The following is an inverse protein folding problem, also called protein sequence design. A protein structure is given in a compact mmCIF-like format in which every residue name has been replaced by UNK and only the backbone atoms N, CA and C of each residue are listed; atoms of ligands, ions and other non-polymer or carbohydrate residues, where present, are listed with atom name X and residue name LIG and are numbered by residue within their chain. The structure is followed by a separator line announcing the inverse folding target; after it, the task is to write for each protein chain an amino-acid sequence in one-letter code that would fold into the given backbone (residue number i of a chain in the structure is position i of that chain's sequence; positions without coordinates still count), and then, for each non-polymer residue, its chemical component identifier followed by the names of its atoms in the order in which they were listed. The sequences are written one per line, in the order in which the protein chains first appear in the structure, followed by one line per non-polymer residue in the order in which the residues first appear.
data_IF_823876248360
#
_entry.id   IF_823876248360
#
_cell.length_a   1.000
_cell.length_b   1.000
_cell.length_c   1.000
_cell.angle_alpha   90.00
_cell.angle_beta   90.00
_cell.angle_gamma   90.00
#
_symmetry.space_group_name_H-M   'P 1'
#
loop_
_entity.id
_entity.type
_entity.pdbx_description
1 polymer ?
#
# COMPACT_ATOMS: atom_id res chain seq x y z
N UNK A 1 -3.19 -6.80 12.72
CA UNK A 1 -4.64 -7.26 12.88
C UNK A 1 -5.70 -6.49 12.62
N UNK A 2 -6.60 -7.21 11.65
CA UNK A 2 -8.02 -6.13 10.98
C UNK A 2 -9.14 -7.18 11.92
N UNK A 3 -10.03 -6.69 12.08
CA UNK A 3 -11.33 -7.14 12.92
C UNK A 3 -12.15 -6.07 14.12
N UNK A 4 -12.72 -7.16 14.71
CA UNK A 4 -13.15 -6.47 15.55
C UNK A 4 -12.30 -5.41 16.70
N UNK A 5 -12.50 -3.95 16.51
CA UNK A 5 -11.62 -3.40 17.33
C UNK A 5 -10.98 -3.47 18.75
N UNK A 6 -11.75 -4.59 19.53
CA UNK A 6 -11.46 -4.82 21.06
C UNK A 6 -10.12 -6.41 20.85
N UNK A 7 -10.49 -6.87 19.67
CA UNK A 7 -10.06 -8.24 19.52
C UNK A 7 -8.59 -8.12 19.10
N UNK A 8 -8.88 -7.08 17.89
CA UNK A 8 -7.90 -6.62 16.88
C UNK A 8 -6.57 -5.68 17.91
N UNK A 9 -7.08 -4.82 19.12
CA UNK A 9 -6.01 -3.97 19.54
C UNK A 9 -5.54 -4.99 20.45
N UNK A 10 -6.20 -6.08 21.33
CA UNK A 10 -5.20 -7.32 22.08
C UNK A 10 -4.47 -7.69 21.18
N UNK A 11 -4.59 -8.29 19.90
CA UNK A 11 -3.86 -9.29 19.19
C UNK A 11 -2.36 -8.14 18.65
N UNK A 12 -3.02 -6.88 18.20
CA UNK A 12 -1.45 -6.31 17.79
C UNK A 12 -0.72 -5.83 18.88
N UNK A 13 -1.02 -5.58 20.26
CA UNK A 13 -0.38 -5.73 21.28
C UNK A 13 0.75 -6.73 21.94
N UNK A 14 0.29 -7.71 21.26
CA UNK A 14 0.66 -9.02 21.71
C UNK A 14 1.74 -9.47 20.80
N UNK A 15 3.07 -10.03 21.54
CA UNK A 15 4.30 -10.29 20.46
C UNK A 15 5.09 -11.55 20.78
N UNK A 16 4.59 -12.67 20.20
CA UNK A 16 5.00 -14.53 20.38
C UNK A 16 6.18 -14.50 20.58
N UNK A 17 7.24 -13.75 20.54
CA UNK A 17 8.87 -13.53 20.80
C UNK A 17 9.22 -12.46 21.30
N UNK A 18 10.36 -12.33 21.62
CA UNK A 18 11.28 -11.35 22.35
C UNK A 18 11.90 -10.77 20.97
N UNK A 19 11.26 -9.17 21.17
CA UNK A 19 12.07 -8.12 19.47
C UNK A 19 13.69 -8.60 19.64
N UNK A 20 14.29 -8.27 20.61
CA UNK A 20 15.75 -8.28 20.85
C UNK A 20 16.27 -9.55 20.43
N UNK A 21 16.02 -10.63 20.58
CA UNK A 21 16.48 -11.94 19.70
C UNK A 21 16.40 -12.00 18.27
N UNK A 22 15.83 -10.92 17.36
CA UNK A 22 16.01 -10.81 15.97
C UNK A 22 17.09 -10.02 15.77
N UNK A 23 17.40 -11.00 14.41
CA UNK A 23 18.98 -10.34 14.26
C UNK A 23 18.70 -9.17 13.02
N UNK A 24 17.15 -9.79 12.31
CA UNK A 24 17.11 -8.49 11.02
C UNK A 24 15.27 -8.48 11.07
N UNK A 25 14.90 -7.93 10.08
CA UNK A 25 13.45 -8.05 9.10
C UNK A 25 13.51 -7.85 8.10
N UNK A 26 12.83 -8.89 7.17
CA UNK A 26 13.09 -8.64 5.90
C UNK A 26 11.47 -8.46 5.45
N UNK A 27 11.12 -7.01 5.08
CA UNK A 27 9.95 -6.59 5.03
C UNK A 27 9.27 -6.85 3.07
N UNK A 28 8.31 -7.49 3.07
CA UNK A 28 7.50 -8.21 1.59
C UNK A 28 7.05 -6.89 1.08
N UNK A 29 6.29 -5.77 1.83
CA UNK A 29 5.67 -4.49 0.85
C UNK A 29 5.04 -3.34 2.17
N UNK A 30 5.02 -2.53 1.73
CA UNK A 30 4.53 -1.68 2.73
C UNK A 30 3.08 -1.13 2.86
N UNK A 31 1.96 -2.24 2.77
CA UNK A 31 0.83 -2.30 3.39
C UNK A 31 0.27 -2.40 4.93
N UNK A 32 -0.38 -2.02 5.38
CA UNK A 32 -0.12 -1.74 6.67
C UNK A 32 0.00 -3.05 7.74
N UNK A 33 -0.82 -4.25 7.12
CA UNK A 33 -0.96 -5.08 7.79
C UNK A 33 0.29 -6.02 7.64
N UNK A 34 1.23 -5.55 6.77
CA UNK A 34 2.67 -5.83 6.83
C UNK A 34 3.75 -5.24 7.57
N UNK A 35 3.41 -3.77 7.47
CA UNK A 35 4.54 -2.92 7.93
C UNK A 35 3.70 -2.26 9.49
N UNK A 36 2.99 -2.35 9.56
CA UNK A 36 2.65 -1.37 10.88
C UNK A 36 2.73 -1.79 12.18
N UNK A 37 3.31 -3.32 12.21
CA UNK A 37 3.74 -3.79 13.52
C UNK A 37 5.18 -3.21 13.37
N UNK A 38 6.12 -2.65 12.83
CA UNK A 38 7.27 -2.80 13.00
C UNK A 38 7.68 -1.41 14.11
N UNK A 39 7.12 -0.17 13.97
CA UNK A 39 7.65 0.75 15.21
C UNK A 39 6.97 -0.09 16.50
N UNK A 40 6.20 -0.55 16.66
CA UNK A 40 6.01 -1.58 18.22
C UNK A 40 7.16 -2.25 18.28
N UNK A 41 7.79 -3.55 17.42
CA UNK A 41 8.92 -3.74 17.50
C UNK A 41 10.08 -3.11 17.46
N UNK A 42 10.60 -1.94 16.81
CA UNK A 42 11.26 -1.06 17.61
C UNK A 42 11.43 -0.35 18.77
N UNK A 43 10.12 -0.07 19.14
CA UNK A 43 9.64 0.72 21.16
C UNK A 43 9.91 -0.10 21.64
N UNK A 44 9.58 -2.02 21.36
CA UNK A 44 9.89 -3.24 22.35
C UNK A 44 11.76 -3.42 22.52
N UNK A 45 12.68 -2.21 21.73
CA UNK A 45 14.02 -3.08 22.02
C UNK A 45 14.37 -4.04 20.62
N UNK A 46 13.66 -4.34 19.46
CA UNK A 46 14.39 -4.25 18.11
C UNK A 46 15.55 -3.42 17.29
N UNK A 47 16.27 -3.58 17.10
CA UNK A 47 17.32 -2.04 17.05
C UNK A 47 18.18 -2.79 15.97
N UNK A 48 17.74 -3.84 14.66
CA UNK A 48 18.52 -4.84 13.73
C UNK A 48 18.31 -4.02 12.78
N UNK A 49 18.77 -3.92 11.26
CA UNK A 49 18.28 -3.51 10.38
C UNK A 49 16.79 -4.28 9.86
N UNK A 50 16.08 -3.27 8.94
CA UNK A 50 14.81 -4.11 8.61
C UNK A 50 15.17 -3.61 7.14
N UNK A 51 15.40 -4.97 6.15
CA UNK A 51 15.61 -4.75 4.81
C UNK A 51 14.63 -4.72 3.76
N UNK A 52 14.32 -4.39 3.06
CA UNK A 52 13.29 -3.77 1.79
C UNK A 52 13.45 -3.43 0.92
N UNK A 53 12.65 -3.23 -0.62
CA UNK A 53 13.03 -2.42 -1.47
C UNK A 53 13.26 -1.11 -1.12
N UNK A 54 13.56 -0.45 -2.00
CA UNK A 54 13.78 1.27 -2.00
C UNK A 54 12.10 1.45 -2.19
N UNK A 55 11.51 1.58 -3.37
CA UNK A 55 10.29 1.85 -3.20
C UNK A 55 9.42 1.50 -2.22
N UNK A 56 9.52 0.27 -1.21
CA UNK A 56 8.90 -0.43 0.08
C UNK A 56 9.03 0.29 1.27
N UNK A 57 10.42 1.01 1.10
CA UNK A 57 11.57 2.35 2.20
C UNK A 57 10.52 3.20 2.13
N UNK A 58 10.05 4.13 1.01
CA UNK A 58 9.43 5.28 0.71
C UNK A 58 8.30 5.09 1.20
N UNK A 59 7.00 4.13 0.09
CA UNK A 59 6.00 3.99 0.59
C UNK A 59 5.41 3.31 2.03
N UNK A 60 6.46 2.43 2.48
CA UNK A 60 6.37 2.64 4.42
C UNK A 60 6.54 3.62 5.54
N UNK A 61 7.05 4.94 4.97
CA UNK A 61 7.64 5.92 5.49
C UNK A 61 6.52 7.03 5.53
N UNK A 62 5.53 6.75 4.86
CA UNK A 62 4.10 7.38 4.27
C UNK A 62 3.01 6.80 5.36
N UNK A 63 3.13 5.54 5.18
CA UNK A 63 2.05 4.64 5.57
C UNK A 63 2.27 4.71 7.59
N UNK A 64 3.82 4.73 7.70
CA UNK A 64 3.52 4.56 9.13
C UNK A 64 3.25 6.12 9.94
N UNK A 65 4.15 6.92 9.57
CA UNK A 65 3.16 8.44 10.11
C UNK A 65 2.03 8.69 9.73
N UNK A 66 0.92 8.44 8.77
CA UNK A 66 -0.15 8.55 9.01
C UNK A 66 -0.91 7.46 9.50
N UNK A 67 -0.20 6.35 9.61
CA UNK A 67 -1.04 5.34 11.10
C UNK A 67 -0.45 5.74 12.33
N UNK A 68 0.44 6.20 12.89
CA UNK A 68 1.18 6.82 14.07
C UNK A 68 0.13 7.75 14.20
N UNK A 69 -0.22 8.93 13.27
CA UNK A 69 -0.65 9.70 13.57
C UNK A 69 -2.48 9.25 13.89
N UNK A 70 -2.73 8.91 12.90
CA UNK A 70 -4.27 8.28 13.52
C UNK A 70 -4.28 8.07 14.39
N UNK A 71 -3.78 7.00 15.12
CA UNK A 71 -3.66 6.34 16.01
C UNK A 71 -3.47 7.31 17.72
N UNK A 72 -2.76 8.60 17.19
CA UNK A 72 -2.87 9.33 18.59
C UNK A 72 -4.34 10.01 18.60
N UNK A 73 -4.46 10.36 17.55
CA UNK A 73 -5.37 11.35 16.97
C UNK A 73 -6.68 10.48 17.86
N UNK A 74 -6.65 8.96 17.36
CA UNK A 74 -8.04 8.55 18.23
C UNK A 74 -7.85 8.72 20.06
N UNK A 75 -6.65 8.04 20.06
CA UNK A 75 -6.47 7.83 21.76
C UNK A 75 -6.49 9.32 22.47
N UNK A 76 -6.34 10.59 21.58
CA UNK A 76 -6.58 11.84 22.15
C UNK A 76 -8.29 12.25 22.27
N UNK A 77 -9.11 11.44 21.38
CA UNK A 77 -10.29 11.88 21.29
C UNK A 77 -10.96 10.71 22.36
N UNK A 78 -10.74 9.71 22.20
CA UNK A 78 -11.37 8.81 23.36
C UNK A 78 -11.31 8.89 24.29
N UNK A 79 -9.54 9.85 24.72
CA UNK A 79 -9.54 10.04 26.24
C UNK A 79 -10.20 11.32 26.73
N UNK A 80 -10.82 12.59 25.74
CA UNK A 80 -11.55 13.59 25.79
C UNK A 80 -13.03 12.54 26.47
N UNK A 81 -13.40 11.98 25.54
CA UNK A 81 -14.92 11.29 25.97
C UNK A 81 -14.31 10.91 27.49
N UNK A 82 -13.83 9.70 27.49
CA UNK A 82 -13.48 9.24 28.65
C UNK A 82 -13.69 10.12 30.24
N UNK A 83 -13.23 11.18 30.38
CA UNK A 83 -12.65 11.95 30.75
C UNK A 83 -14.25 12.78 30.94
N UNK A 84 -14.94 13.33 30.00
CA UNK A 84 -16.35 13.79 29.93
C UNK A 84 -17.21 12.65 30.91
N UNK A 85 -17.43 11.27 30.93
CA UNK A 85 -17.62 10.44 31.68
C UNK A 85 -17.58 9.68 33.29
N UNK A 86 -16.75 10.59 33.07
CA UNK A 86 -16.05 10.20 34.80
C UNK A 86 -15.46 9.00 34.86
N UNK A 87 -14.28 8.81 33.76
CA UNK A 87 -14.16 7.42 33.25
C UNK A 87 -12.28 7.74 33.55
N UNK A 88 -11.64 6.84 34.47
CA UNK A 88 -10.00 7.14 34.63
C UNK A 88 -9.73 6.10 33.72
N UNK A 89 -10.44 5.50 32.73
CA UNK A 89 -10.16 4.75 31.83
C UNK A 89 -9.25 5.51 30.53
N UNK A 90 -7.77 4.70 30.14
CA UNK A 90 -6.98 6.01 29.10
C UNK A 90 -6.65 4.80 28.14
N UNK A 91 -6.61 5.66 27.21
CA UNK A 91 -6.16 4.47 25.63
C UNK A 91 -4.70 5.06 25.38
N UNK A 92 -3.46 4.25 24.92
CA UNK A 92 -2.55 4.43 24.55
C UNK A 92 -2.21 3.96 23.07
N UNK A 93 -1.98 4.83 21.94
CA UNK A 93 -1.56 4.83 21.10
C UNK A 93 -0.55 3.05 20.92
N UNK A 94 -0.54 2.05 20.18
CA UNK A 94 0.52 1.71 19.90
C UNK A 94 1.85 1.56 19.76
N UNK A 95 2.26 2.63 19.06
CA UNK A 95 2.57 3.84 18.90
C UNK A 95 2.76 5.01 18.47
N UNK A 96 4.00 5.90 18.08
CA UNK A 96 3.71 6.83 18.17
C UNK A 96 4.35 7.89 17.11
N UNK A 97 4.08 8.73 16.47
CA UNK A 97 4.69 9.72 14.87
C UNK A 97 6.57 9.20 15.75
N UNK A 98 6.96 9.86 16.81
CA UNK A 98 8.77 9.35 17.40
C UNK A 98 8.85 7.84 17.27
N UNK A 99 7.82 7.13 17.40
CA UNK A 99 8.65 5.54 17.47
C UNK A 99 8.52 5.06 15.93
N UNK A 100 7.34 5.95 15.04
CA UNK A 100 7.40 5.93 13.77
C UNK A 100 8.68 6.19 12.96
N UNK A 101 9.34 7.24 13.10
CA UNK A 101 10.27 7.92 12.78
C UNK A 101 11.75 6.94 13.23
N UNK A 102 11.97 6.15 14.75
CA UNK A 102 12.81 5.10 15.02
C UNK A 102 12.89 4.10 14.26
N UNK A 103 11.70 3.51 13.66
CA UNK A 103 11.34 2.58 12.71
C UNK A 103 12.04 2.60 11.57
N UNK A 104 11.84 3.97 10.72
CA UNK A 104 12.51 4.57 9.46
C UNK A 104 14.05 4.50 9.52
N UNK A 105 14.74 4.67 10.85
CA UNK A 105 16.34 5.00 10.63
C UNK A 105 16.93 3.24 10.50
N UNK A 106 15.67 2.51 11.02
CA UNK A 106 17.09 0.93 10.46
C UNK A 106 16.20 0.18 9.39
N UNK A 107 14.81 0.94 8.48
CA UNK A 107 15.21 0.45 6.66
C UNK A 107 15.80 0.51 6.22
N UNK A 108 16.56 -0.69 5.29
CA UNK A 108 17.65 -0.18 4.94
C UNK A 108 17.57 -0.88 3.83
N UNK A 109 17.27 -0.15 2.20
CA UNK A 109 16.72 -0.63 0.36
C UNK A 109 17.63 -1.65 0.53
N UNK A 110 17.23 -2.60 -0.28
CA UNK A 110 18.03 -3.72 -1.25
C UNK A 110 17.52 -3.84 -2.50
N UNK A 111 18.62 -3.63 -3.78
CA UNK A 111 17.92 -4.29 -5.15
C UNK A 111 17.39 -5.69 -4.71
N UNK A 112 16.03 -5.86 -6.16
CA UNK A 112 16.04 -7.07 -6.46
C UNK A 112 17.08 -8.22 -7.11
N UNK A 113 16.87 -9.42 -6.72
CA UNK A 113 17.75 -10.15 -7.31
C UNK A 113 19.16 -10.37 -6.94
N UNK A 114 19.41 -9.72 -5.81
CA UNK A 114 20.72 -9.40 -5.42
C UNK A 114 21.12 -9.78 -4.08
N UNK A 115 21.63 -10.75 -3.74
CA UNK A 115 22.15 -11.68 -2.65
C UNK A 115 22.83 -10.77 -1.76
N UNK A 116 22.44 -10.82 -0.24
CA UNK A 116 22.96 -10.01 0.48
C UNK A 116 23.40 -11.38 1.85
N UNK A 117 24.30 -11.39 2.36
CA UNK A 117 24.93 -11.88 3.39
C UNK A 117 24.40 -11.60 4.41
N UNK A 118 23.81 -12.27 5.49
CA UNK A 118 23.28 -11.60 6.84
C UNK A 118 24.47 -12.23 8.03
N UNK A 119 25.07 -13.26 7.32
CA UNK A 119 26.16 -13.93 8.43
C UNK A 119 26.83 -15.46 7.23
N UNK A 120 27.53 -16.08 7.82
CA UNK A 120 28.59 -17.11 7.33
C UNK A 120 27.17 -18.38 6.69
N UNK A 121 25.95 -17.98 7.38
CA UNK A 121 25.11 -19.51 7.31
C UNK A 121 24.11 -19.10 6.25
N UNK A 122 23.54 -17.72 6.57
CA UNK A 122 22.15 -17.09 5.99
C UNK A 122 22.57 -15.74 4.86
N UNK A 123 22.19 -16.12 3.73
CA UNK A 123 21.61 -14.76 2.81
C UNK A 123 20.10 -15.25 2.05
N UNK A 124 20.13 -14.07 1.90
CA UNK A 124 18.43 -13.83 1.35
C UNK A 124 18.70 -12.73 -0.10
N UNK A 125 17.86 -12.49 -1.13
CA UNK A 125 17.34 -11.79 -1.77
C UNK A 125 16.18 -11.37 -1.69
N UNK A 126 15.58 -10.39 -2.60
CA UNK A 126 14.27 -10.10 -3.00
C UNK A 126 13.99 -10.50 -4.22
N UNK A 127 12.79 -11.27 -4.95
CA UNK A 127 12.24 -11.35 -6.38
C UNK A 127 10.96 -10.52 -6.46
N UNK A 128 10.60 -9.93 -7.85
CA UNK A 128 9.45 -9.11 -7.29
C UNK A 128 8.02 -10.13 -7.39
N UNK A 129 7.40 -9.58 -6.69
CA UNK A 129 5.97 -9.71 -6.01
C UNK A 129 4.82 -9.45 -6.85
N UNK A 130 5.20 -8.18 -7.79
CA UNK A 130 3.68 -8.29 -8.58
C UNK A 130 2.47 -7.67 -8.21
N UNK A 131 2.79 -7.51 -6.82
CA UNK A 131 1.64 -6.91 -6.47
C UNK A 131 1.32 -5.54 -5.73
N UNK A 132 2.49 -4.63 -5.34
CA UNK A 132 2.27 -2.98 -5.36
C UNK A 132 3.71 -2.67 -6.04
N UNK A 133 3.34 -1.37 -6.27
CA UNK A 133 5.26 -1.02 -6.35
C UNK A 133 5.89 -1.28 -5.00
N UNK A 134 7.04 -1.85 -5.52
CA UNK A 134 8.39 -2.15 -4.31
C UNK A 134 8.49 -3.62 -3.70
N UNK A 135 7.18 -4.09 -4.01
CA UNK A 135 6.57 -5.45 -3.28
C UNK A 135 7.58 -6.95 -3.85
N UNK A 136 7.67 -7.46 -2.45
CA UNK A 136 8.79 -8.50 -2.72
C UNK A 136 8.42 -9.68 -2.31
N UNK A 137 9.04 -10.63 -2.70
CA UNK A 137 9.18 -11.79 -2.12
C UNK A 137 10.42 -12.00 -2.12
N UNK A 138 11.12 -12.96 -0.66
CA UNK A 138 11.58 -12.92 -0.49
C UNK A 138 12.30 -14.73 -0.06
N UNK A 139 13.36 -14.70 -0.43
CA UNK A 139 14.28 -15.76 -0.68
C UNK A 139 15.50 -16.05 0.28
N UNK A 140 15.75 -16.90 1.35
CA UNK A 140 16.21 -17.03 2.03
C UNK A 140 16.90 -18.40 1.87
N UNK A 141 18.62 -18.36 1.72
CA UNK A 141 18.89 -19.91 1.49
C UNK A 141 19.78 -19.85 3.23
N UNK A 142 19.72 -21.14 3.68
CA UNK A 142 20.34 -21.39 4.80
C UNK A 142 21.19 -22.55 5.25
N UNK A 143 22.38 -22.31 4.92
CA UNK A 143 23.46 -23.54 4.90
C UNK A 143 23.55 -23.88 6.77
N UNK A 144 23.52 -25.58 6.00
CA UNK A 144 22.86 -26.47 7.46
C UNK A 144 23.96 -27.88 7.02
N UNK A 145 24.00 -28.38 8.12
CA UNK A 145 24.91 -29.72 7.96
C UNK A 145 24.60 -30.74 7.09
N UNK A 146 23.49 -30.70 6.09
CA UNK A 146 22.80 -31.14 5.27
C UNK A 146 22.68 -30.81 4.22
N UNK A 147 23.52 -30.07 3.91
CA UNK A 147 23.86 -28.91 2.54
C UNK A 147 22.44 -27.45 2.57
N UNK A 148 22.40 -26.56 2.04
CA UNK A 148 21.93 -25.48 1.66
C UNK A 148 19.98 -25.73 1.69
N UNK A 149 19.57 -25.15 2.34
CA UNK A 149 17.90 -24.94 2.37
C UNK A 149 17.59 -23.84 2.03
N UNK A 150 16.43 -23.81 1.37
CA UNK A 150 15.96 -23.10 0.64
C UNK A 150 14.51 -22.63 1.10
N UNK A 151 14.12 -21.33 1.67
CA UNK A 151 12.92 -20.95 2.03
C UNK A 151 12.46 -19.58 1.24
N UNK A 152 11.17 -20.25 0.87
CA UNK A 152 10.86 -18.81 -0.20
C UNK A 152 9.13 -18.21 0.61
N UNK A 153 8.92 -17.11 1.12
CA UNK A 153 7.86 -16.38 1.50
C UNK A 153 7.53 -15.48 -0.15
N UNK A 154 6.13 -15.66 0.02
CA UNK A 154 5.59 -14.73 -0.83
C UNK A 154 5.43 -13.74 -0.63
N UNK A 155 5.20 -13.09 0.78
CA UNK A 155 4.14 -11.83 1.15
C UNK A 155 3.17 -12.19 0.26
N UNK A 156 2.41 -11.08 -0.34
CA UNK A 156 0.83 -11.01 -1.16
C UNK A 156 1.81 -10.83 -2.26
N UNK A 157 0.76 -11.31 -3.48
CA UNK A 157 1.18 -11.69 -4.78
C UNK A 157 0.46 -11.25 -5.47
N UNK A 158 0.98 -10.52 -6.59
CA UNK A 158 0.11 -9.64 -7.60
C UNK A 158 -0.43 -10.83 -8.81
N UNK A 159 -0.77 -10.01 -9.46
CA UNK A 159 -2.07 -10.81 -10.82
C UNK A 159 -1.03 -11.01 -11.64
N UNK A 160 -0.88 -12.17 -12.54
CA UNK A 160 -0.19 -13.03 -13.70
C UNK A 160 -0.84 -11.63 -14.61
N UNK A 161 -1.78 -10.80 -14.56
CA UNK A 161 -1.77 -9.89 -15.87
C UNK A 161 -2.58 -8.39 -14.91
N UNK A 162 -1.69 -7.56 -14.46
CA UNK A 162 -1.50 -6.41 -14.05
C UNK A 162 -1.27 -5.24 -15.24
N UNK A 163 -2.28 -4.30 -14.94
CA UNK A 163 -2.15 -3.08 -15.91
C UNK A 163 -1.23 -2.26 -15.50
N UNK A 164 -0.29 -1.91 -14.30
CA UNK A 164 0.68 -1.33 -13.84
C UNK A 164 2.12 -2.60 -13.30
N UNK A 165 1.45 -3.52 -12.84
CA UNK A 165 2.62 -4.42 -12.37
C UNK A 165 2.94 -5.21 -13.13
N UNK A 166 4.78 -5.73 -13.21
CA UNK A 166 5.02 -6.68 -14.05
C UNK A 166 4.47 -8.25 -12.92
N UNK A 167 3.96 -9.11 -13.91
CA UNK A 167 3.84 -10.40 -12.90
C UNK A 167 4.81 -11.24 -11.63
N UNK A 168 4.31 -11.79 -11.18
CA UNK A 168 5.61 -12.18 -9.60
C UNK A 168 6.33 -13.31 -10.85
N UNK A 169 7.74 -13.23 -10.00
CA UNK A 169 8.45 -13.87 -10.41
C UNK A 169 8.23 -15.27 -9.99
N UNK A 170 8.86 -16.18 -10.84
CA UNK A 170 8.66 -17.63 -10.46
C UNK A 170 10.23 -18.33 -9.93
N UNK A 171 10.13 -18.20 -8.69
CA UNK A 171 11.15 -19.28 -7.70
C UNK A 171 11.59 -20.77 -8.55
N UNK A 172 12.63 -21.37 -9.19
CA UNK A 172 13.26 -22.48 -9.23
C UNK A 172 13.27 -23.52 -9.08
N UNK A 173 13.38 -23.31 -7.79
CA UNK A 173 14.05 -24.16 -6.92
C UNK A 173 13.71 -23.69 -5.04
N UNK A 174 12.78 -24.61 -4.39
CA UNK A 174 12.10 -24.24 -2.90
C UNK A 174 12.48 -25.66 -2.10
N UNK A 175 12.76 -25.61 -1.42
CA UNK A 175 12.60 -26.53 -0.12
C UNK A 175 11.69 -26.16 0.46
N UNK A 176 11.52 -25.00 1.10
CA UNK A 176 10.24 -24.64 1.77
C UNK A 176 9.45 -23.81 1.26
N UNK A 177 8.06 -23.56 1.07
CA UNK A 177 7.53 -22.24 0.40
C UNK A 177 6.22 -21.88 1.54
N UNK A 178 6.21 -20.31 1.82
CA UNK A 178 5.15 -20.24 2.61
C UNK A 178 4.91 -19.10 1.70
N UNK A 179 3.58 -19.58 1.32
CA UNK A 179 2.52 -19.12 0.17
C UNK A 179 1.30 -18.20 0.91
N UNK A 180 0.63 -17.31 0.59
CA UNK A 180 -0.33 -16.87 0.34
C UNK A 180 -2.01 -17.29 -0.03
N UNK A 181 -2.84 -17.21 0.40
CA UNK A 181 -3.60 -18.00 -0.04
C UNK A 181 -5.23 -17.15 0.40
N UNK A 182 -4.86 -15.82 -0.03
CA UNK A 182 -6.40 -15.08 -0.20
C UNK A 182 -7.74 -15.22 -1.02
N UNK A 183 -6.76 -15.40 -2.70
CA UNK A 183 -7.69 -16.27 -3.13
C UNK A 183 -7.70 -17.71 -3.55
N UNK A 184 -7.28 -18.76 -2.12
CA UNK A 184 -7.15 -19.83 -2.84
C UNK A 184 -8.39 -20.62 -3.08
N UNK A 185 -9.35 -19.87 -2.95
CA UNK A 185 -10.83 -20.57 -2.87
C UNK A 185 -11.57 -20.11 -4.40
N UNK A 186 -11.04 -19.04 -5.03
CA UNK A 186 -11.87 -18.56 -6.09
C UNK A 186 -10.63 -17.83 -7.57
N UNK A 187 -11.43 -17.44 -8.31
CA UNK A 187 -10.72 -16.57 -9.02
C UNK A 187 -11.15 -14.93 -9.14
N UNK A 188 -10.03 -14.16 -9.92
CA UNK A 188 -10.86 -13.14 -9.73
C UNK A 188 -11.09 -12.70 -11.12
N UNK A 189 -12.46 -11.82 -11.23
CA UNK A 189 -13.16 -11.44 -12.08
C UNK A 189 -11.98 -10.90 -13.41
N UNK A 190 -12.26 -11.45 -14.70
CA UNK A 190 -11.73 -10.80 -16.06
C UNK A 190 -11.32 -9.32 -15.94
N UNK A 191 -10.06 -9.33 -16.02
CA UNK A 191 -9.32 -7.76 -16.22
C UNK A 191 -10.20 -6.85 -17.51
N UNK A 192 -10.36 -7.74 -18.20
CA UNK A 192 -10.36 -7.51 -19.64
C UNK A 192 -11.48 -6.26 -19.97
N UNK A 193 -12.36 -6.39 -18.62
CA UNK A 193 -13.90 -5.64 -19.21
C UNK A 193 -14.07 -4.35 -17.83
N UNK A 194 -12.68 -3.83 -17.71
CA UNK A 194 -12.72 -3.06 -16.48
C UNK A 194 -12.67 -1.44 -17.55
N UNK A 195 -12.38 -1.65 -18.36
CA UNK A 195 -12.41 -0.05 -19.26
C UNK A 195 -13.40 -0.11 -19.57
N UNK A 196 -14.50 -1.26 -20.14
CA UNK A 196 -16.35 -1.10 -20.62
C UNK A 196 -16.77 -0.90 -19.21
N UNK A 197 -16.63 -1.39 -18.60
CA UNK A 197 -17.51 -1.27 -16.69
C UNK A 197 -17.04 0.51 -16.51
N UNK A 198 -16.43 1.58 -16.85
CA UNK A 198 -15.62 2.27 -16.33
C UNK A 198 -16.54 3.36 -17.55
N UNK A 199 -16.13 2.99 -18.74
CA UNK A 199 -17.39 3.72 -19.47
C UNK A 199 -18.77 3.89 -19.46
N UNK A 200 -19.43 2.81 -18.76
CA UNK A 200 -20.79 2.83 -18.89
C UNK A 200 -20.79 3.47 -17.40
N UNK A 201 -20.07 3.94 -16.98
CA UNK A 201 -20.62 4.35 -15.33
C UNK A 201 -20.05 5.63 -15.65
N UNK A 202 -19.05 6.18 -16.24
CA UNK A 202 -18.70 7.62 -16.60
C UNK A 202 -19.97 8.16 -17.71
N UNK A 203 -20.30 7.45 -18.85
CA UNK A 203 -21.60 8.07 -19.50
C UNK A 203 -22.80 8.03 -18.97
N UNK A 204 -22.76 7.20 -17.96
CA UNK A 204 -24.35 7.50 -17.12
C UNK A 204 -23.95 9.01 -16.36
N UNK A 205 -22.78 8.90 -15.54
CA UNK A 205 -22.50 10.30 -14.89
C UNK A 205 -22.61 11.55 -15.50
N UNK A 206 -21.74 11.70 -16.40
CA UNK A 206 -22.47 12.71 -17.67
C UNK A 206 -23.79 12.94 -18.08
N UNK A 207 -24.39 11.78 -18.32
CA UNK A 207 -26.08 11.85 -18.37
C UNK A 207 -26.95 12.51 -18.04
N UNK A 208 -26.46 12.12 -16.14
CA UNK A 208 -27.31 12.17 -15.43
C UNK A 208 -26.62 13.54 -14.33
N UNK A 209 -25.32 13.81 -14.75
CA UNK A 209 -24.74 15.30 -13.99
C UNK A 209 -24.48 15.08 -12.89
N UNK A 210 -24.20 13.86 -12.27
CA UNK A 210 -23.92 12.97 -11.37
C UNK A 210 -22.63 13.06 -11.08
N UNK A 211 -21.88 12.70 -10.05
CA UNK A 211 -20.21 12.52 -9.16
C UNK A 211 -20.27 11.02 -9.28
N UNK A 212 -19.19 10.10 -9.06
CA UNK A 212 -18.71 8.77 -9.41
C UNK A 212 -18.05 9.18 -8.20
N UNK A 213 -18.14 8.27 -7.18
CA UNK A 213 -17.20 8.16 -5.71
C UNK A 213 -16.77 6.68 -5.68
N UNK A 214 -15.30 6.71 -5.82
CA UNK A 214 -14.57 5.58 -5.59
C UNK A 214 -13.71 5.52 -4.78
N UNK A 215 -14.28 4.52 -3.75
CA UNK A 215 -13.58 4.14 -2.64
C UNK A 215 -11.81 3.41 -3.31
N UNK A 216 -11.23 3.67 -2.78
CA UNK A 216 -9.57 3.07 -3.07
C UNK A 216 -8.51 3.12 -2.31
N UNK A 217 -7.93 2.03 -1.94
CA UNK A 217 -6.53 1.93 -1.18
C UNK A 217 -5.61 3.25 -1.63
N UNK A 218 -5.05 3.51 -0.69
CA UNK A 218 -4.15 4.70 -1.24
C UNK A 218 -2.48 3.93 -1.88
N UNK A 219 -2.36 3.04 -2.03
CA UNK A 219 -0.95 2.11 -2.23
C UNK A 219 -1.81 1.66 -3.51
N UNK A 220 -1.37 1.15 -4.46
CA UNK A 220 -1.50 0.47 -5.84
C UNK A 220 -2.82 1.31 -6.52
N UNK A 221 -3.99 0.72 -5.96
CA UNK A 221 -5.40 1.09 -6.04
C UNK A 221 -5.27 1.88 -6.88
N UNK A 222 -5.27 3.09 -6.11
CA UNK A 222 -5.60 4.93 -6.42
C UNK A 222 -4.75 5.05 -7.91
N UNK A 223 -3.84 4.35 -8.21
CA UNK A 223 -2.76 4.75 -9.50
C UNK A 223 -3.29 3.89 -10.44
N UNK A 224 -3.82 2.36 -10.36
CA UNK A 224 -4.36 1.97 -11.49
C UNK A 224 -5.41 2.57 -11.89
N UNK A 225 -6.60 3.07 -11.13
CA UNK A 225 -7.28 3.90 -11.94
C UNK A 225 -6.96 4.95 -12.29
N UNK A 226 -6.14 5.86 -11.60
CA UNK A 226 -5.65 6.83 -12.52
C UNK A 226 -5.33 6.57 -13.92
N UNK A 227 -4.55 5.40 -14.16
CA UNK A 227 -3.50 5.23 -15.41
C UNK A 227 -4.98 5.12 -15.81
N UNK A 228 -6.28 3.77 -15.86
CA UNK A 228 -7.11 3.70 -16.70
C UNK A 228 -7.58 4.73 -16.78
N UNK A 229 -8.06 5.30 -16.59
CA UNK A 229 -8.92 7.01 -16.63
C UNK A 229 -7.88 7.82 -17.33
N UNK A 230 -6.68 8.03 -17.22
CA UNK A 230 -6.20 8.44 -18.07
C UNK A 230 -5.87 8.39 -19.13
N UNK A 231 -5.69 7.27 -19.54
CA UNK A 231 -5.89 6.23 -20.93
C UNK A 231 -6.84 6.08 -21.76
N UNK A 232 -7.74 6.17 -21.05
CA UNK A 232 -9.18 6.05 -21.58
C UNK A 232 -10.00 7.27 -22.17
N UNK A 233 -9.68 8.16 -21.12
CA UNK A 233 -9.70 10.06 -21.72
C UNK A 233 -8.50 10.31 -22.85
N UNK A 234 -7.04 10.11 -22.57
CA UNK A 234 -6.23 10.33 -24.15
C UNK A 234 -7.22 9.47 -25.48
N UNK A 235 -7.12 8.68 -25.24
CA UNK A 235 -7.92 7.61 -26.44
C UNK A 235 -9.41 8.25 -26.87
N UNK A 236 -9.77 8.75 -26.17
CA UNK A 236 -11.54 9.35 -26.17
C UNK A 236 -12.48 8.78 -26.37
N UNK A 237 -12.38 7.56 -25.35
CA UNK A 237 -13.03 6.20 -24.91
C UNK A 237 -13.71 6.41 -24.15
N UNK A 238 -13.88 7.78 -23.27
CA UNK A 238 -14.56 8.51 -22.37
C UNK A 238 -14.23 10.34 -22.65
N UNK A 239 -15.47 10.97 -22.01
CA UNK A 239 -14.89 12.30 -22.39
C UNK A 239 -14.47 12.96 -20.94
N UNK A 240 -13.37 13.96 -21.22
CA UNK A 240 -12.53 15.00 -20.32
C UNK A 240 -13.49 15.52 -19.32
N UNK A 241 -14.16 14.94 -17.46
CA UNK A 241 -14.57 15.10 -16.89
C UNK A 241 -13.26 15.41 -15.85
N UNK A 242 -13.88 15.80 -14.92
CA UNK A 242 -12.43 16.35 -13.72
C UNK A 242 -12.42 15.04 -12.54
N UNK A 243 -11.25 14.64 -12.58
CA UNK A 243 -10.96 13.39 -11.65
C UNK A 243 -10.48 13.91 -10.51
N UNK A 244 -10.74 13.57 -9.59
CA UNK A 244 -9.97 14.39 -7.56
C UNK A 244 -9.52 12.82 -7.09
N UNK A 245 -8.22 13.41 -6.56
CA UNK A 245 -7.36 12.52 -5.79
C UNK A 245 -7.66 13.30 -4.41
N UNK A 246 -8.89 12.63 -3.62
CA UNK A 246 -8.46 13.23 -2.61
C UNK A 246 -8.40 12.49 -1.23
N UNK A 247 -7.08 12.28 -1.44
CA UNK A 247 -6.12 11.35 -0.84
C UNK A 247 -5.24 11.96 0.04
N UNK A 248 -4.85 12.63 1.31
CA UNK A 248 -3.36 13.55 0.97
C UNK A 248 -2.32 11.90 0.89
N UNK A 249 -2.97 10.87 1.54
CA UNK A 249 -1.81 9.37 1.10
C UNK A 249 -1.60 9.22 0.07
N UNK A 250 -2.90 8.79 -0.62
CA UNK A 250 -2.67 8.79 -2.10
C UNK A 250 -2.01 9.05 -2.51
N UNK A 251 -1.84 11.15 -2.65
CA UNK A 251 -0.96 11.94 -3.66
C UNK A 251 0.38 11.82 -3.42
N UNK A 252 0.57 11.58 -1.83
CA UNK A 252 2.06 10.89 -1.44
C UNK A 252 2.69 9.52 -2.21
N UNK A 253 1.90 8.81 -2.24
CA UNK A 253 2.07 7.61 -2.77
C UNK A 253 2.34 7.88 -4.49
N UNK A 254 1.49 8.23 -4.76
CA UNK A 254 1.69 8.63 -6.61
C UNK A 254 2.53 9.58 -6.76
N UNK A 255 3.41 10.73 -5.74
CA UNK A 255 4.01 11.01 -6.42
C UNK A 255 5.92 9.99 -5.99
N UNK A 256 5.74 8.95 -5.30
CA UNK A 256 6.05 8.10 -5.71
C UNK A 256 6.75 7.02 -6.82
N UNK A 257 4.95 7.00 -7.34
CA UNK A 257 5.00 6.55 -8.04
C UNK A 257 5.65 7.12 -9.52
N UNK A 258 5.40 8.19 -9.77
CA UNK A 258 6.05 9.69 -10.60
C UNK A 258 7.45 9.40 -10.24
N UNK A 259 8.39 9.30 -9.22
CA UNK A 259 9.53 9.63 -8.89
C UNK A 259 10.05 7.90 -9.60
N UNK A 260 9.33 6.67 -9.98
CA UNK A 260 9.93 5.32 -10.04
C UNK A 260 9.65 4.38 -11.63
N UNK A 261 8.85 5.61 -12.31
CA UNK A 261 8.34 5.62 -13.78
C UNK A 261 9.43 4.39 -14.76
N UNK A 262 10.42 4.69 -14.70
CA UNK A 262 11.40 3.86 -14.99
C UNK A 262 12.08 2.56 -14.42
N UNK A 263 10.99 2.52 -13.26
CA UNK A 263 10.95 1.09 -12.11
C UNK A 263 11.10 -0.74 -12.87
N UNK A 264 12.28 -1.32 -12.16
CA UNK A 264 12.16 -2.58 -12.61
C UNK A 264 10.51 -3.30 -12.85
N UNK A 265 10.00 -3.08 -11.81
CA UNK A 265 8.81 -3.92 -11.32
C UNK A 265 7.46 -3.73 -11.86
N UNK A 266 7.67 -2.43 -13.12
CA UNK A 266 6.44 -2.08 -13.61
C UNK A 266 5.83 -2.68 -15.36
N UNK A 267 4.78 -3.14 -15.53
CA UNK A 267 3.96 -4.14 -16.77
C UNK A 267 5.08 -3.44 -18.49
N UNK A 268 5.16 -4.50 -19.02
CA UNK A 268 5.73 -3.60 -20.38
C UNK A 268 4.06 -2.89 -20.75
N UNK A 269 3.45 -3.08 -20.69
CA UNK A 269 2.07 -1.85 -21.45
C UNK A 269 2.41 -0.68 -20.59
N UNK A 270 2.57 -0.41 -19.23
CA UNK A 270 3.16 0.76 -18.41
C UNK A 270 4.00 1.20 -18.56
N UNK A 271 5.34 0.40 -19.16
CA UNK A 271 6.37 1.16 -19.32
C UNK A 271 6.16 1.65 -20.94
N UNK A 272 5.82 0.82 -21.65
CA UNK A 272 5.51 1.38 -22.92
C UNK A 272 4.59 2.43 -23.49
N UNK A 273 3.41 2.53 -22.26
CA UNK A 273 2.84 4.11 -22.12
C UNK A 273 3.80 5.03 -21.72
N UNK A 274 4.43 5.16 -20.64
CA UNK A 274 5.03 6.41 -20.10
C UNK A 274 5.99 6.41 -21.06
N UNK A 275 6.79 5.48 -21.82
CA UNK A 275 7.66 6.39 -22.86
C UNK A 275 7.40 6.95 -24.04
N UNK A 276 6.15 6.79 -24.53
CA UNK A 276 5.42 7.70 -25.72
C UNK A 276 4.75 8.66 -25.24
N UNK A 277 4.03 8.53 -23.81
CA UNK A 277 3.15 9.75 -23.21
C UNK A 277 3.31 10.47 -21.80
N UNK A 278 4.37 9.94 -21.48
CA UNK A 278 4.57 10.43 -20.03
C UNK A 278 4.18 10.22 -18.86
N UNK A 279 4.04 10.79 -18.00
CA UNK A 279 3.84 10.66 -16.32
C UNK A 279 1.97 10.59 -16.65
N UNK A 280 1.71 9.22 -16.29
CA UNK A 280 -0.02 8.91 -16.42
C UNK A 280 -0.48 9.93 -15.31
N UNK A 281 -0.15 10.14 -13.99
CA UNK A 281 -0.13 10.50 -12.95
C UNK A 281 -0.41 12.05 -13.62
N UNK A 282 0.18 12.91 -14.09
CA UNK A 282 -0.16 14.32 -14.14
C UNK A 282 -0.69 14.68 -15.87
N UNK A 283 -2.39 14.75 -15.72
CA UNK A 283 -2.96 15.30 -17.07
C UNK A 283 -3.40 16.31 -16.71
N UNK A 284 -4.21 16.80 -17.87
CA UNK A 284 -5.10 18.11 -17.68
C UNK A 284 -6.58 17.68 -16.78
N UNK A 285 -7.10 16.90 -16.41
CA UNK A 285 -8.44 16.59 -15.76
C UNK A 285 -7.62 15.69 -14.42
N UNK A 286 -6.80 15.78 -13.63
CA UNK A 286 -7.22 15.15 -12.81
C UNK A 286 -6.17 16.18 -11.57
N UNK A 287 -7.04 16.54 -10.63
CA UNK A 287 -6.69 17.38 -9.70
C UNK A 287 -6.59 16.60 -8.19
N UNK A 288 -5.31 17.22 -7.39
CA UNK A 288 -5.27 16.54 -6.34
C UNK A 288 -5.44 17.34 -4.91
N UNK A 289 -6.08 16.76 -4.15
CA UNK A 289 -6.64 17.63 -3.17
C UNK A 289 -6.61 17.39 -1.44
N UNK A 290 -5.74 18.54 -1.41
CA UNK A 290 -4.73 18.07 -0.12
C UNK A 290 -5.24 18.46 1.36
N UNK A 291 -6.08 19.35 1.36
CA UNK A 291 -6.76 20.11 2.68
C UNK A 291 -8.22 19.55 2.36
N UNK A 292 -8.78 19.49 3.90
CA UNK A 292 -9.76 19.24 4.17
C UNK A 292 -11.05 20.20 4.02
N UNK A 293 -10.73 21.66 4.15
CA UNK A 293 -11.68 22.50 3.38
C UNK A 293 -11.63 22.06 1.59
N UNK A 294 -10.55 22.25 0.83
CA UNK A 294 -10.79 22.08 -0.55
C UNK A 294 -12.05 20.30 -0.58
N UNK A 295 -11.48 19.52 0.24
CA UNK A 295 -12.55 18.37 0.15
C UNK A 295 -14.29 18.58 0.43
N UNK A 296 -14.17 19.46 1.28
CA UNK A 296 -15.45 19.57 1.77
C UNK A 296 -16.25 20.60 0.34
N UNK A 297 -15.46 21.86 -0.53
CA UNK A 297 -15.77 22.03 -1.56
C UNK A 297 -16.44 20.97 -2.76
N UNK A 298 -15.65 19.98 -2.43
CA UNK A 298 -16.20 19.14 -4.08
C UNK A 298 -18.07 18.07 -3.31
N UNK A 299 -18.67 18.47 -2.15
CA UNK A 299 -19.96 18.11 -1.88
C UNK A 299 -20.83 18.83 -2.57
N UNK A 300 -20.68 20.28 -2.66
CA UNK A 300 -20.98 21.26 -3.21
C UNK A 300 -20.75 21.48 -4.54
N UNK A 301 -20.49 21.12 -5.69
CA UNK A 301 -19.90 21.23 -6.56
C UNK A 301 -20.41 20.44 -7.52
N UNK A 302 -21.27 20.91 -8.69
CA UNK A 302 -22.10 20.16 -9.46
C UNK A 302 -21.46 19.86 -10.46
N UNK A 303 -22.39 18.91 -11.29
CA UNK A 303 -21.77 18.59 -12.50
C UNK A 303 -20.94 16.98 -12.61
N UNK A 304 -20.60 16.19 -13.89
CA UNK A 304 -20.14 15.21 -13.60
C UNK A 304 -18.35 15.21 -13.45
N UNK A 305 -18.12 14.42 -12.27
CA UNK A 305 -16.79 13.97 -12.04
C UNK A 305 -16.67 12.71 -11.18
N UNK A 306 -15.31 12.46 -10.77
CA UNK A 306 -14.72 11.39 -10.47
C UNK A 306 -13.98 11.84 -9.30
N UNK A 307 -14.40 11.22 -8.25
CA UNK A 307 -13.73 11.22 -6.70
C UNK A 307 -12.86 9.84 -6.37
N UNK A 308 -11.75 9.64 -6.25
CA UNK A 308 -11.24 8.60 -5.63
C UNK A 308 -10.61 9.16 -4.10
N UNK A 309 -11.27 8.59 -3.29
CA UNK A 309 -10.81 8.67 -1.83
C UNK A 309 -10.58 7.63 -1.16
N UNK A 310 -9.59 7.69 0.23
CA UNK A 310 -9.73 6.35 1.31
C UNK A 310 -10.56 6.79 1.94
N UNK A 311 -10.52 5.76 2.48
CA UNK A 311 -9.97 4.12 2.25
C UNK A 311 -11.00 3.22 2.06
N UNK A 312 -10.54 2.02 1.07
CA UNK A 312 -11.15 1.31 0.37
C UNK A 312 -12.26 0.68 0.98
N UNK A 313 -11.85 0.46 1.97
CA UNK A 313 -13.14 -0.41 2.88
C UNK A 313 -14.18 0.55 3.25
N UNK A 314 -14.55 1.79 3.26
CA UNK A 314 -15.56 3.01 3.65
C UNK A 314 -15.64 2.59 4.96
N UNK A 315 -14.46 2.57 5.83
CA UNK A 315 -14.66 1.98 7.04
C UNK A 315 -14.14 3.26 8.20
N UNK A 316 -13.30 4.29 6.77
CA UNK A 316 -12.99 5.32 7.59
C UNK A 316 -12.70 6.50 6.48
N UNK A 317 -11.67 7.90 6.82
CA UNK A 317 -11.07 8.36 5.84
C UNK A 317 -12.41 9.39 5.48
N UNK A 318 -11.56 10.26 4.06
CA UNK A 318 -12.44 11.22 3.66
C UNK A 318 -14.17 10.90 2.77
N UNK A 319 -13.73 9.67 2.42
CA UNK A 319 -14.80 8.82 1.20
C UNK A 319 -16.30 8.73 2.23
N UNK A 320 -16.14 8.93 3.90
CA UNK A 320 -17.21 8.97 4.32
C UNK A 320 -18.11 10.14 4.31
N UNK A 321 -17.60 11.35 3.80
CA UNK A 321 -17.57 12.61 4.10
C UNK A 321 -18.40 12.80 2.62
N UNK A 322 -18.21 12.39 1.46
CA UNK A 322 -18.66 12.48 0.74
C UNK A 322 -20.11 11.51 0.05
#
# INVERSE_FOLDING_TARGET
FQGHRKEALAKNREMPFDPTDLSAVLLSHAHVDHCGGLPLLVKRGFSGPIYCTQATLESTGIMLRDSARLQESDAQFFNKIHARQGSAETIEPLYTEADAEACMALLTPQPYMTWLAMNDKVRFRFHNAGHVLGSAMIEVEVKTAKGVRRVFFTGDLGRRKSLLMDPPDVPKTVDYLLIESTYGDRNHDPVDHVESLIKTVVERAVAEKGKILIPSFALERTQEIIFVLEKMIRRGQIPMIPVFVDSPMAINITEIFSRHLDGFSFSPEFKDYVAKEGDPFDFKAIRYVRTSQESQTLNDRKGPMIILSASGMCEGGRILHH
#
